data_IF_450228439478
#
_entry.id   IF_450228439478
#
_cell.length_a   1.000
_cell.length_b   1.000
_cell.length_c   1.000
_cell.angle_alpha   90.00
_cell.angle_beta   90.00
_cell.angle_gamma   90.00
#
_symmetry.space_group_name_H-M   'P 1'
#
loop_
_entity.id
_entity.type
_entity.pdbx_description
1 polymer ?
#
# COMPACT_ATOMS: atom_id res chain seq x y z
N UNK A 1 -9.46 -80.40 -5.80
CA UNK A 1 -7.89 -79.17 -5.59
C UNK A 1 -8.52 -77.38 -5.66
N UNK A 2 -9.32 -77.27 -4.57
CA UNK A 2 -10.32 -75.71 -4.47
C UNK A 2 -9.72 -75.40 -3.00
N UNK A 3 -8.64 -74.58 -2.86
CA UNK A 3 -8.27 -74.02 -1.65
C UNK A 3 -7.91 -72.66 -2.07
N UNK A 4 -8.57 -71.81 -2.97
CA UNK A 4 -8.21 -70.29 -3.00
C UNK A 4 -9.30 -69.08 -2.84
N UNK A 5 -10.43 -69.05 -1.92
CA UNK A 5 -11.58 -68.53 -2.27
C UNK A 5 -12.02 -67.63 -0.88
N UNK A 6 -11.18 -67.54 0.38
CA UNK A 6 -10.83 -67.13 1.41
C UNK A 6 -10.03 -66.17 1.58
N UNK A 7 -9.07 -65.22 1.14
CA UNK A 7 -8.07 -64.59 1.27
C UNK A 7 -8.47 -63.19 0.83
N UNK A 8 -9.43 -62.63 -0.24
CA UNK A 8 -9.78 -61.62 -0.87
C UNK A 8 -10.72 -60.55 0.13
N UNK A 9 -10.96 -61.38 1.41
CA UNK A 9 -12.82 -60.46 1.85
C UNK A 9 -11.79 -59.06 2.84
N UNK A 10 -10.64 -60.07 3.11
CA UNK A 10 -9.75 -59.44 4.60
C UNK A 10 -9.19 -58.23 3.87
N UNK A 11 -8.68 -58.11 2.74
CA UNK A 11 -7.99 -56.46 2.01
C UNK A 11 -9.15 -55.47 1.99
N UNK A 12 -9.77 -55.76 1.34
CA UNK A 12 -10.81 -54.82 1.20
C UNK A 12 -11.51 -53.52 2.48
N UNK A 13 -11.57 -54.36 3.70
CA UNK A 13 -12.16 -53.59 5.16
C UNK A 13 -11.70 -52.82 5.71
N UNK A 14 -9.72 -52.84 5.04
CA UNK A 14 -8.58 -52.53 5.63
C UNK A 14 -8.72 -51.12 5.36
N UNK A 15 -9.37 -50.45 3.87
CA UNK A 15 -8.82 -49.52 3.21
C UNK A 15 -9.72 -48.42 3.20
N UNK A 16 -11.29 -48.50 4.11
CA UNK A 16 -12.44 -47.44 4.45
C UNK A 16 -11.73 -47.32 5.67
N UNK A 17 -11.10 -47.87 6.56
CA UNK A 17 -10.85 -46.99 8.03
C UNK A 17 -9.95 -46.02 7.66
N UNK A 18 -8.70 -46.33 7.18
CA UNK A 18 -7.45 -45.21 6.61
C UNK A 18 -8.18 -43.75 6.42
N UNK A 19 -9.11 -43.82 5.41
CA UNK A 19 -8.89 -42.26 4.85
C UNK A 19 -10.25 -41.62 5.86
N UNK A 20 -11.08 -41.94 6.91
CA UNK A 20 -11.47 -41.22 7.48
C UNK A 20 -10.62 -40.58 8.43
N UNK A 21 -9.44 -41.26 9.50
CA UNK A 21 -8.86 -40.42 10.14
C UNK A 21 -7.63 -39.71 9.49
N UNK A 22 -6.74 -39.63 8.56
CA UNK A 22 -6.51 -38.38 8.01
C UNK A 22 -7.52 -37.60 7.65
N UNK A 23 -8.55 -37.65 6.90
CA UNK A 23 -9.54 -36.38 6.54
C UNK A 23 -9.51 -35.59 8.15
N UNK A 24 -9.76 -36.21 9.19
CA UNK A 24 -9.99 -35.30 10.56
C UNK A 24 -8.59 -34.29 11.40
N UNK A 25 -7.66 -35.05 11.01
CA UNK A 25 -6.17 -34.67 11.55
C UNK A 25 -6.16 -33.31 10.14
N UNK A 26 -6.13 -33.00 9.11
CA UNK A 26 -5.90 -32.09 8.02
C UNK A 26 -7.41 -30.81 8.17
N UNK A 27 -8.21 -31.61 8.62
CA UNK A 27 -9.15 -30.51 9.02
C UNK A 27 -8.75 -29.67 10.11
N UNK A 28 -8.73 -30.25 11.26
CA UNK A 28 -7.83 -29.67 12.56
C UNK A 28 -6.58 -28.80 12.21
N UNK A 29 -5.70 -29.20 11.45
CA UNK A 29 -4.50 -28.47 11.37
C UNK A 29 -4.57 -27.08 9.95
N UNK A 30 -5.35 -26.94 9.50
CA UNK A 30 -5.85 -25.99 8.89
C UNK A 30 -6.66 -25.30 9.12
N UNK A 31 -7.31 -25.41 10.77
CA UNK A 31 -8.45 -24.82 11.52
C UNK A 31 -6.97 -23.85 12.86
N UNK A 32 -6.00 -24.59 12.66
CA UNK A 32 -4.91 -23.99 13.82
C UNK A 32 -4.32 -23.10 13.01
N UNK A 33 -4.23 -23.36 11.65
CA UNK A 33 -3.54 -22.12 10.64
C UNK A 33 -3.73 -21.31 10.38
N UNK A 34 -5.18 -21.09 10.46
CA UNK A 34 -6.22 -19.84 10.20
C UNK A 34 -6.14 -18.66 11.61
N UNK A 35 -6.02 -19.45 12.95
CA UNK A 35 -6.01 -18.86 14.11
C UNK A 35 -4.53 -18.07 14.41
N UNK A 36 -3.38 -17.91 13.53
CA UNK A 36 -2.35 -17.45 13.58
C UNK A 36 -2.69 -15.93 12.30
N UNK A 37 -3.34 -16.05 11.45
CA UNK A 37 -3.87 -14.62 10.82
C UNK A 37 -4.89 -13.56 11.62
N UNK A 38 -4.87 -13.45 12.18
CA UNK A 38 -5.63 -12.33 13.24
C UNK A 38 -4.91 -11.61 14.10
N UNK A 39 -3.89 -10.63 13.45
CA UNK A 39 -2.56 -10.03 14.37
C UNK A 39 -2.31 -8.96 12.92
N UNK A 40 -2.80 -8.44 11.93
CA UNK A 40 -2.99 -7.71 11.01
C UNK A 40 -4.12 -7.17 11.51
N UNK A 41 -3.50 -5.98 12.63
CA UNK A 41 -4.29 -4.72 12.97
C UNK A 41 -4.99 -3.82 11.96
N UNK A 42 -6.19 -4.09 11.86
CA UNK A 42 -7.45 -3.23 11.51
C UNK A 42 -6.96 -2.13 12.82
N UNK A 43 -6.08 -1.12 12.63
CA UNK A 43 -6.04 -0.30 12.69
C UNK A 43 -7.09 0.70 11.76
N UNK A 44 -8.33 0.18 12.31
CA UNK A 44 -9.73 1.57 11.99
C UNK A 44 -9.60 2.43 12.92
N UNK A 45 -8.37 3.03 12.34
CA UNK A 45 -8.37 4.78 12.28
C UNK A 45 -9.71 5.31 12.65
N UNK A 46 -10.74 5.33 13.12
CA UNK A 46 -11.86 5.93 13.07
C UNK A 46 -11.40 7.75 13.59
N UNK A 47 -10.55 8.18 12.29
CA UNK A 47 -9.76 9.64 12.08
C UNK A 47 -10.83 9.86 11.37
N UNK A 48 -12.21 10.32 12.62
CA UNK A 48 -13.01 11.41 11.82
C UNK A 48 -11.87 12.33 12.32
N UNK A 49 -10.32 12.33 11.84
CA UNK A 49 -9.73 13.61 11.47
C UNK A 49 -10.01 14.61 10.27
N UNK A 50 -11.34 14.98 11.02
CA UNK A 50 -11.16 16.37 10.77
C UNK A 50 -10.29 16.90 9.43
N UNK A 51 -10.18 17.39 8.55
CA UNK A 51 -9.17 17.36 7.51
C UNK A 51 -8.70 18.98 8.25
N UNK A 52 -8.10 19.12 9.49
CA UNK A 52 -8.05 20.57 10.10
C UNK A 52 -7.17 20.17 11.41
N UNK A 53 -6.31 19.61 11.42
CA UNK A 53 -4.81 19.53 11.92
C UNK A 53 -3.54 19.11 11.29
N UNK A 54 -3.14 19.18 9.92
CA UNK A 54 -2.35 19.21 9.35
C UNK A 54 -1.72 20.64 9.58
N UNK A 55 -0.46 20.87 10.57
CA UNK A 55 -0.05 21.59 10.14
C UNK A 55 0.19 22.66 9.02
N UNK A 56 -0.26 23.81 8.41
CA UNK A 56 -0.30 24.20 7.36
C UNK A 56 1.31 24.53 6.68
N UNK A 57 1.52 23.70 6.22
CA UNK A 57 2.94 23.59 4.99
C UNK A 57 3.02 24.65 4.66
N UNK A 58 4.50 24.98 4.57
CA UNK A 58 5.09 26.13 3.87
C UNK A 58 6.06 25.94 3.39
N UNK A 59 6.87 26.81 2.54
CA UNK A 59 7.92 26.72 1.20
C UNK A 59 8.60 25.95 1.65
N UNK A 60 8.87 25.93 3.11
CA UNK A 60 10.07 25.94 3.63
C UNK A 60 10.37 24.35 3.73
N UNK A 61 9.54 23.93 4.30
CA UNK A 61 9.31 22.60 4.65
C UNK A 61 9.30 21.64 3.39
N UNK A 62 9.62 22.13 2.29
CA UNK A 62 10.16 21.44 0.96
C UNK A 62 11.73 22.08 0.28
N UNK A 63 12.32 22.13 1.58
CA UNK A 63 13.78 22.67 1.05
C UNK A 63 14.36 21.30 0.98
N UNK A 64 14.20 20.29 1.60
CA UNK A 64 14.58 18.66 0.79
C UNK A 64 14.83 18.42 -0.09
N UNK A 65 13.92 19.12 -0.97
CA UNK A 65 13.42 18.37 -2.44
C UNK A 65 14.73 18.56 -3.28
N UNK A 66 15.14 17.27 -4.09
CA UNK A 66 16.35 17.16 -4.52
C UNK A 66 15.78 16.45 -6.20
N UNK A 67 16.04 16.78 -7.41
CA UNK A 67 16.15 16.31 -8.43
C UNK A 67 16.09 14.78 -8.61
N UNK A 68 15.89 14.16 -8.65
CA UNK A 68 15.97 12.20 -8.81
C UNK A 68 15.32 11.87 -7.59
N UNK A 69 14.74 12.42 -6.99
CA UNK A 69 14.41 11.98 -5.39
C UNK A 69 12.37 11.58 -5.63
N UNK A 70 12.20 10.32 -5.47
CA UNK A 70 10.62 9.51 -5.60
C UNK A 70 9.71 9.94 -4.23
N UNK A 71 8.48 9.90 -4.79
CA UNK A 71 7.59 10.26 -4.39
C UNK A 71 7.22 10.10 -2.62
N UNK A 72 7.48 8.74 -2.70
CA UNK A 72 7.86 7.65 -1.19
C UNK A 72 8.85 8.59 -0.47
N UNK A 73 10.04 9.49 -0.60
CA UNK A 73 10.27 10.00 0.00
C UNK A 73 10.37 11.39 0.48
N UNK A 74 9.11 11.81 -0.72
CA UNK A 74 8.47 13.09 -0.66
C UNK A 74 7.37 13.07 0.78
N UNK A 75 6.80 11.95 0.46
CA UNK A 75 5.61 11.87 1.72
C UNK A 75 6.14 11.48 2.67
N UNK A 76 7.13 10.99 2.64
CA UNK A 76 7.71 10.39 4.11
C UNK A 76 7.81 11.91 4.98
N UNK A 77 7.97 12.83 4.51
CA UNK A 77 8.59 14.31 4.68
C UNK A 77 7.20 14.83 5.23
N UNK A 78 6.48 15.41 4.39
CA UNK A 78 5.13 16.18 3.68
C UNK A 78 4.44 15.85 4.13
N UNK A 79 3.78 14.10 4.10
CA UNK A 79 2.82 13.43 4.07
C UNK A 79 2.02 13.53 2.66
N UNK A 80 1.12 13.28 2.26
CA UNK A 80 0.55 12.56 0.58
C UNK A 80 -0.36 14.09 -0.03
N UNK A 81 -0.06 14.04 -0.91
CA UNK A 81 -0.28 15.54 -1.42
C UNK A 81 -1.96 15.76 -1.87
N UNK A 82 -2.40 16.76 -1.75
CA UNK A 82 -3.48 16.73 -1.74
C UNK A 82 -4.33 16.56 -3.16
N UNK A 83 -3.97 16.50 -4.05
CA UNK A 83 -4.41 16.21 -5.68
C UNK A 83 -3.13 15.33 -6.28
N UNK A 84 -3.58 14.65 -7.12
CA UNK A 84 -3.41 14.49 -8.42
C UNK A 84 -3.72 14.45 -9.79
N UNK A 85 -3.15 15.44 -10.15
CA UNK A 85 -3.55 15.87 -11.79
C UNK A 85 -3.16 15.74 -13.03
N UNK A 86 -1.97 14.60 -12.68
CA UNK A 86 -1.70 14.02 -13.86
C UNK A 86 -2.36 13.33 -14.87
N UNK A 87 -2.75 13.81 -16.24
CA UNK A 87 -3.39 13.15 -17.07
C UNK A 87 -2.05 12.31 -17.83
N UNK A 88 -1.48 11.38 -17.02
CA UNK A 88 -0.38 10.30 -18.00
C UNK A 88 1.10 10.72 -17.61
N UNK A 89 0.95 12.11 -16.59
CA UNK A 89 2.26 12.44 -15.77
C UNK A 89 2.05 12.11 -14.12
N UNK A 90 3.01 12.20 -13.47
CA UNK A 90 2.94 12.38 -12.12
C UNK A 90 3.14 13.51 -11.77
N UNK A 91 1.53 14.35 -11.13
CA UNK A 91 1.80 15.67 -11.25
C UNK A 91 0.79 15.64 -9.84
N UNK A 92 1.83 16.03 -8.35
CA UNK A 92 1.71 15.67 -7.21
C UNK A 92 0.71 17.82 -6.60
N UNK A 93 0.37 17.80 -6.25
CA UNK A 93 -0.10 19.27 -5.59
C UNK A 93 -0.53 19.39 -4.18
N UNK A 94 0.79 19.73 -3.64
CA UNK A 94 0.47 20.04 -1.81
C UNK A 94 -0.28 21.62 -2.04
N UNK A 95 -1.39 22.03 -1.37
CA UNK A 95 -1.91 22.84 -0.75
C UNK A 95 -1.16 23.90 0.27
N UNK A 96 -0.19 24.84 0.31
CA UNK A 96 0.29 25.53 1.10
C UNK A 96 -0.64 26.42 1.99
N UNK A 97 -1.57 27.16 1.44
CA UNK A 97 -2.28 28.17 1.64
C UNK A 97 -3.48 28.64 0.61
N UNK A 98 -4.60 29.47 0.97
CA UNK A 98 -5.12 29.42 -0.07
C UNK A 98 -5.09 30.84 -1.42
N UNK A 99 -4.21 30.97 -1.39
CA UNK A 99 -3.00 31.49 -2.52
C UNK A 99 -1.86 30.77 -3.02
N UNK A 100 -1.60 29.85 -2.53
CA UNK A 100 -0.18 29.23 -3.09
C UNK A 100 -0.64 27.74 -3.32
N UNK A 101 0.10 26.95 -4.22
CA UNK A 101 0.23 25.71 -4.11
C UNK A 101 1.70 25.40 -4.84
N UNK A 102 2.31 23.72 -4.07
CA UNK A 102 3.48 23.60 -4.73
C UNK A 102 3.13 22.55 -5.95
N UNK A 103 3.37 22.47 -7.24
CA UNK A 103 3.69 21.15 -7.69
C UNK A 103 4.61 20.23 -7.87
N UNK A 104 4.74 19.66 -7.72
CA UNK A 104 5.75 18.15 -8.04
C UNK A 104 5.63 17.47 -9.16
N UNK A 105 6.52 17.52 -9.88
CA UNK A 105 6.31 17.35 -11.89
C UNK A 105 7.32 15.77 -11.33
N UNK A 106 6.94 14.41 -11.99
CA UNK A 106 7.71 13.38 -11.88
C UNK A 106 7.46 12.46 -13.14
N UNK A 107 8.54 12.00 -13.64
CA UNK A 107 8.59 11.29 -14.55
C UNK A 107 8.37 9.83 -14.83
N UNK A 108 8.49 9.59 -13.37
CA UNK A 108 7.86 8.30 -12.71
C UNK A 108 7.99 8.43 -11.67
N UNK A 109 7.44 7.69 -10.71
CA UNK A 109 6.79 7.89 -9.05
C UNK A 109 8.56 7.60 -8.92
N UNK A 110 9.10 7.25 -8.82
CA UNK A 110 10.99 7.64 -8.42
C UNK A 110 11.96 8.39 -8.95
N UNK A 111 11.35 9.57 -9.82
CA UNK A 111 12.25 10.67 -9.93
C UNK A 111 11.31 11.73 -10.50
N UNK A 112 11.79 12.86 -9.49
CA UNK A 112 11.17 13.90 -9.31
C UNK A 112 12.08 15.00 -10.41
N UNK A 113 11.43 15.68 -11.51
CA UNK A 113 12.37 16.31 -12.47
C UNK A 113 11.69 17.52 -12.31
N UNK A 114 10.77 18.17 -11.41
CA UNK A 114 10.30 19.44 -11.80
C UNK A 114 9.64 19.48 -10.06
N UNK A 115 9.81 20.72 -9.92
CA UNK A 115 9.48 21.23 -8.49
C UNK A 115 8.95 22.96 -8.69
N UNK A 116 7.84 23.57 -8.15
CA UNK A 116 7.68 24.76 -8.76
C UNK A 116 6.60 25.11 -7.39
N UNK A 117 6.62 26.47 -7.06
CA UNK A 117 5.39 27.54 -6.31
C UNK A 117 4.91 27.80 -7.44
N UNK A 118 3.69 27.39 -7.45
CA UNK A 118 2.66 27.84 -7.97
C UNK A 118 1.59 28.83 -7.27
N UNK A 119 1.31 30.26 -7.89
CA UNK A 119 0.40 31.35 -6.98
C UNK A 119 -0.86 31.44 -8.09
N UNK A 120 -2.03 31.43 -7.33
CA UNK A 120 -2.93 31.36 -7.44
C UNK A 120 -3.80 32.65 -7.94
N UNK A 121 -3.28 33.37 -7.51
CA UNK A 121 -3.78 34.63 -7.52
C UNK A 121 -2.95 35.80 -8.99
N UNK A 122 -1.92 35.08 -9.18
CA UNK A 122 -1.48 36.11 -10.60
C UNK A 122 -1.14 34.96 -11.55
N UNK A 123 -1.51 33.69 -10.88
CA UNK A 123 -1.04 32.61 -12.33
C UNK A 123 0.16 31.98 -12.66
N UNK A 124 1.34 32.88 -11.47
CA UNK A 124 2.72 33.26 -11.58
C UNK A 124 3.17 31.28 -10.89
N UNK A 125 4.42 31.16 -12.00
CA UNK A 125 4.85 29.65 -10.95
C UNK A 125 6.96 30.38 -11.31
N UNK A 126 7.42 29.95 -9.72
CA UNK A 126 8.62 29.91 -9.14
C UNK A 126 9.34 28.89 -9.10
N UNK A 127 10.45 28.62 -9.55
CA UNK A 127 10.81 27.36 -9.34
C UNK A 127 11.38 27.08 -7.94
N UNK A 128 11.32 25.99 -7.63
CA UNK A 128 11.98 25.70 -6.29
C UNK A 128 13.02 25.18 -6.38
N UNK A 129 13.41 23.90 -7.24
CA UNK A 129 14.66 23.62 -8.25
C UNK A 129 15.37 24.35 -8.70
N UNK A 130 16.38 25.35 -8.47
CA UNK A 130 17.45 26.06 -9.52
C UNK A 130 17.96 24.76 -10.21
N UNK A 131 18.15 25.38 -11.38
CA UNK A 131 18.62 24.49 -12.38
C UNK A 131 20.24 24.04 -12.04
N UNK A 132 20.06 22.77 -11.81
CA UNK A 132 21.68 22.23 -10.82
C UNK A 132 22.30 21.45 -12.53
#
# INVERSE_FOLDING_TARGET
MMRYHRLTKLFIQNQTFFRKTIFFVFINLIALLLLISCDTTQSESNNNTSASDRDMLTVSDFDFLELGMSYEEVQAHVGSADKDIGSGLYIFVYSINDEQEILLSFSSLDNLFDAQVHNLKDNTSTPLLANQ
#
